data_IF_345580984891
#
_entry.id   IF_345580984891
#
_cell.length_a   1.000
_cell.length_b   1.000
_cell.length_c   1.000
_cell.angle_alpha   90.00
_cell.angle_beta   90.00
_cell.angle_gamma   90.00
#
_symmetry.space_group_name_H-M   'P 1'
#
loop_
_entity.id
_entity.type
_entity.pdbx_description
1 polymer ?
#
# COMPACT_ATOMS: atom_id res chain seq x y z
N UNK A 1 -16.13 10.53 -4.73
CA UNK A 1 -17.56 10.39 -4.45
C UNK A 1 -18.84 9.77 -5.00
N UNK A 2 -19.55 8.91 -4.18
CA UNK A 2 -20.77 8.79 -5.21
C UNK A 2 -22.21 8.54 -4.23
N UNK A 3 -23.43 8.48 -5.52
CA UNK A 3 -24.50 8.49 -4.18
C UNK A 3 -25.64 8.23 -5.04
N UNK A 4 -26.28 7.31 -4.98
CA UNK A 4 -27.69 7.07 -5.05
C UNK A 4 -28.81 6.29 -4.24
N UNK A 5 -30.19 6.99 -4.71
CA UNK A 5 -31.04 6.22 -3.76
C UNK A 5 -30.52 4.58 -3.58
N UNK A 6 -30.62 3.78 -4.51
CA UNK A 6 -30.06 2.00 -4.64
C UNK A 6 -28.89 2.38 -3.68
N UNK A 7 -27.87 3.27 -4.35
CA UNK A 7 -26.55 2.63 -3.47
C UNK A 7 -26.03 2.93 -2.28
N UNK A 8 -26.78 4.15 -1.72
CA UNK A 8 -26.54 5.13 -0.62
C UNK A 8 -25.23 5.48 -0.80
N UNK A 9 -24.69 6.73 0.76
CA UNK A 9 -23.34 7.43 0.20
C UNK A 9 -21.92 6.15 0.19
N UNK A 10 -21.58 6.59 -1.05
CA UNK A 10 -20.29 5.61 -1.27
C UNK A 10 -19.02 6.91 -1.16
N UNK A 11 -17.54 6.68 -0.81
CA UNK A 11 -16.54 7.47 -0.61
C UNK A 11 -15.63 6.21 -0.62
N UNK A 12 -14.59 6.27 -1.65
CA UNK A 12 -13.16 6.15 -2.04
C UNK A 12 -12.67 6.97 -1.50
N UNK A 13 -11.55 6.87 -0.99
CA UNK A 13 -10.71 8.25 -0.48
C UNK A 13 -9.20 7.34 -0.03
N UNK A 14 -8.21 8.12 -0.42
CA UNK A 14 -6.58 7.88 -0.46
C UNK A 14 -6.14 8.75 0.85
N UNK A 15 -5.24 8.38 1.91
CA UNK A 15 -4.43 9.12 2.75
C UNK A 15 -2.95 8.78 2.39
N UNK A 16 -1.91 9.70 2.34
CA UNK A 16 -0.52 9.35 2.66
C UNK A 16 -0.37 9.98 3.84
N UNK A 17 0.89 9.15 4.70
CA UNK A 17 1.23 9.80 5.80
C UNK A 17 3.11 9.54 6.00
N UNK A 18 3.91 10.16 6.56
CA UNK A 18 4.92 9.79 7.03
C UNK A 18 4.74 9.22 8.08
N UNK A 19 5.46 7.95 8.00
CA UNK A 19 5.79 6.76 8.91
C UNK A 19 7.35 6.64 9.47
N UNK A 20 7.57 6.06 10.44
CA UNK A 20 8.80 5.59 10.89
C UNK A 20 9.81 5.10 9.68
N UNK A 21 9.21 4.49 8.53
CA UNK A 21 9.80 3.25 7.53
C UNK A 21 9.38 4.32 5.95
N UNK A 22 8.75 5.43 6.21
CA UNK A 22 8.81 6.28 5.27
C UNK A 22 7.40 6.70 4.78
N UNK A 23 7.21 6.85 3.64
CA UNK A 23 5.45 7.80 3.32
C UNK A 23 4.67 6.28 3.09
N UNK A 24 4.01 6.40 4.02
CA UNK A 24 3.16 5.13 3.99
C UNK A 24 1.34 5.93 3.27
N UNK A 25 0.73 5.07 2.19
CA UNK A 25 -0.08 5.41 1.83
C UNK A 25 -1.39 4.05 1.55
N UNK A 26 -2.78 4.67 2.40
CA UNK A 26 -3.85 3.54 2.73
C UNK A 26 -4.83 4.09 1.70
N UNK A 27 -5.81 3.11 1.45
CA UNK A 27 -7.00 3.48 0.69
C UNK A 27 -7.87 2.90 1.65
N UNK A 28 -8.83 3.86 1.77
CA UNK A 28 -10.41 3.16 2.32
C UNK A 28 -11.49 3.31 1.07
N UNK A 29 -12.87 2.33 0.75
CA UNK A 29 -13.51 2.41 -0.19
C UNK A 29 -14.68 2.05 1.44
N UNK A 30 -15.79 2.88 1.53
CA UNK A 30 -16.54 2.58 2.00
C UNK A 30 -17.72 2.72 1.16
N UNK A 31 -18.97 1.74 1.12
CA UNK A 31 -20.19 2.20 0.14
C UNK A 31 -21.79 1.66 1.61
N UNK A 32 -22.38 2.26 0.66
CA UNK A 32 -23.80 2.00 1.67
C UNK A 32 -24.38 2.66 2.92
N UNK A 33 -23.47 3.84 2.90
CA UNK A 33 -23.56 4.55 4.37
C UNK A 33 -25.03 5.53 4.40
N UNK A 34 -25.62 5.82 5.70
CA UNK A 34 -26.63 6.53 5.28
C UNK A 34 -26.67 8.26 5.25
N UNK A 35 -25.40 8.45 5.24
CA UNK A 35 -25.58 10.06 4.94
C UNK A 35 -24.20 10.29 4.09
N UNK A 36 -23.88 11.46 4.33
CA UNK A 36 -22.47 12.17 2.91
C UNK A 36 -21.81 12.23 4.76
N UNK A 37 -22.20 12.60 5.37
CA UNK A 37 -20.90 12.48 7.21
C UNK A 37 -21.39 11.00 7.24
N UNK A 38 -21.86 10.48 7.31
CA UNK A 38 -21.50 9.21 7.58
C UNK A 38 -20.33 8.46 7.05
N UNK A 39 -20.24 8.52 5.48
CA UNK A 39 -19.17 8.13 4.73
C UNK A 39 -17.70 8.93 4.92
N UNK A 40 -18.00 9.84 5.57
CA UNK A 40 -16.47 10.71 6.00
C UNK A 40 -15.95 10.00 6.87
N UNK A 41 -16.96 9.79 8.06
CA UNK A 41 -16.27 9.39 9.05
C UNK A 41 -15.95 8.05 9.22
N UNK A 42 -16.91 7.37 8.73
CA UNK A 42 -16.25 5.51 8.57
C UNK A 42 -15.03 5.84 7.39
N UNK A 43 -14.87 6.25 6.57
CA UNK A 43 -13.45 6.30 5.84
C UNK A 43 -12.50 6.82 7.51
N UNK A 44 -12.60 7.97 7.96
CA UNK A 44 -11.33 8.35 8.63
C UNK A 44 -11.53 7.38 9.54
N UNK A 45 -12.42 6.34 9.67
CA UNK A 45 -12.13 5.41 11.12
C UNK A 45 -11.00 4.34 10.38
N UNK A 46 -11.65 3.84 9.12
CA UNK A 46 -10.94 2.84 8.59
C UNK A 46 -9.60 2.88 8.51
N UNK A 47 -9.26 4.68 7.99
CA UNK A 47 -7.82 5.28 7.65
C UNK A 47 -7.44 5.09 8.86
N UNK A 48 -7.38 5.57 9.81
CA UNK A 48 -6.87 6.14 11.21
C UNK A 48 -6.50 4.38 11.65
N UNK A 49 -7.68 3.42 12.03
CA UNK A 49 -7.16 2.19 12.36
C UNK A 49 -6.14 1.81 11.37
N UNK A 50 -6.39 1.50 10.12
CA UNK A 50 -4.87 1.13 9.52
C UNK A 50 -3.83 1.56 9.61
N UNK A 51 -3.69 2.74 10.30
CA UNK A 51 -1.98 3.63 10.57
C UNK A 51 -1.77 2.78 11.57
N UNK A 52 -2.49 2.27 12.76
CA UNK A 52 -2.33 2.11 13.95
C UNK A 52 -1.93 0.94 14.40
N UNK A 53 -2.84 -0.66 13.78
CA UNK A 53 -2.95 -1.68 13.43
C UNK A 53 -2.19 -2.09 12.55
N UNK A 54 -1.54 -1.60 11.73
CA UNK A 54 -0.12 -1.98 10.82
C UNK A 54 0.57 -1.25 10.68
N UNK A 55 2.05 -1.65 10.30
CA UNK A 55 2.91 -0.98 9.43
C UNK A 55 3.11 -1.85 8.31
N UNK A 56 3.97 -0.79 6.84
CA UNK A 56 4.40 -1.65 6.07
C UNK A 56 6.15 -1.13 5.87
N UNK A 57 6.34 -2.26 5.79
CA UNK A 57 7.95 -2.49 5.90
C UNK A 57 8.79 -2.68 4.47
N UNK A 58 9.39 -1.63 3.92
CA UNK A 58 10.31 -1.72 2.80
C UNK A 58 11.11 -3.06 2.95
N UNK A 59 11.76 -3.95 2.61
CA UNK A 59 12.28 -5.12 2.64
C UNK A 59 13.09 -4.68 1.37
N UNK A 60 13.40 -4.55 0.29
CA UNK A 60 14.25 -4.32 -0.62
C UNK A 60 13.60 -2.95 -1.58
N UNK A 61 15.07 -2.45 -2.02
CA UNK A 61 14.60 -1.43 -3.18
C UNK A 61 15.11 -1.80 -4.43
N UNK A 62 14.01 -1.04 -5.59
CA UNK A 62 14.38 -1.58 -6.54
C UNK A 62 15.41 -1.64 -7.39
N UNK A 63 15.66 -2.76 -7.84
CA UNK A 63 16.97 -2.96 -8.86
C UNK A 63 18.29 -2.86 -7.72
N UNK A 64 17.56 -3.30 -6.54
CA UNK A 64 19.03 -3.37 -5.86
C UNK A 64 19.38 -4.95 -5.49
N UNK A 65 20.75 -5.48 -6.20
CA UNK A 65 21.16 -6.93 -5.92
C UNK A 65 20.80 -7.41 -4.28
N UNK A 66 19.86 -7.93 -3.98
CA UNK A 66 19.26 -9.10 -2.96
C UNK A 66 20.62 -10.07 -2.35
N UNK A 67 21.03 -10.79 -3.45
CA UNK A 67 21.85 -11.79 -3.38
C UNK A 67 23.02 -11.74 -4.64
N UNK A 68 23.65 -12.90 -4.40
CA UNK A 68 24.98 -12.81 -5.26
C UNK A 68 24.98 -14.35 -5.92
N UNK A 69 24.51 -15.08 -7.03
CA UNK A 69 24.52 -16.23 -7.25
C UNK A 69 25.83 -16.65 -8.21
N UNK A 70 26.09 -17.69 -8.47
CA UNK A 70 27.58 -18.60 -9.39
C UNK A 70 26.80 -18.56 -10.60
N UNK A 71 27.21 -18.40 -11.57
CA UNK A 71 26.67 -18.42 -13.15
C UNK A 71 27.75 -19.36 -14.16
N UNK A 72 27.31 -20.65 -14.63
CA UNK A 72 28.20 -21.68 -15.10
C UNK A 72 27.63 -21.41 -16.08
N UNK A 73 29.16 -21.63 -17.39
CA UNK A 73 29.00 -20.96 -18.52
C UNK A 73 28.46 -19.80 -19.19
N UNK A 74 28.58 -18.73 -17.88
CA UNK A 74 28.61 -17.55 -18.61
C UNK A 74 29.69 -16.65 -18.81
N UNK A 75 29.29 -15.42 -19.54
CA UNK A 75 30.78 -14.68 -19.68
C UNK A 75 31.10 -13.98 -18.25
N UNK A 76 30.44 -13.60 -17.52
CA UNK A 76 31.07 -13.47 -15.92
C UNK A 76 30.41 -14.30 -15.22
N UNK A 77 31.32 -14.72 -14.06
CA UNK A 77 31.01 -15.85 -13.03
C UNK A 77 30.00 -16.24 -12.10
N UNK A 78 29.18 -14.58 -11.93
CA UNK A 78 28.43 -14.44 -11.02
C UNK A 78 27.43 -13.43 -11.94
N UNK A 79 26.29 -13.41 -11.08
CA UNK A 79 24.81 -12.82 -11.05
C UNK A 79 24.43 -12.11 -10.07
N UNK A 80 24.40 -10.79 -9.96
CA UNK A 80 23.33 -10.38 -8.76
C UNK A 80 22.03 -10.23 -9.35
N UNK A 81 21.30 -10.99 -8.06
CA UNK A 81 19.69 -11.17 -8.39
C UNK A 81 19.10 -10.32 -7.21
N UNK A 82 17.77 -9.68 -7.83
CA UNK A 82 17.48 -8.63 -7.19
C UNK A 82 15.85 -8.50 -7.34
N UNK A 83 15.01 -7.67 -7.11
CA UNK A 83 13.80 -7.38 -7.37
C UNK A 83 13.40 -5.98 -8.47
N UNK A 84 12.94 -6.07 -9.43
CA UNK A 84 12.81 -5.18 -10.81
C UNK A 84 11.40 -4.43 -9.97
N UNK A 85 11.38 -3.94 -8.73
CA UNK A 85 10.58 -2.98 -8.41
C UNK A 85 10.82 -3.27 -6.83
N UNK A 86 10.17 -2.16 -5.74
CA UNK A 86 10.38 -2.33 -4.93
C UNK A 86 9.47 -3.05 -4.22
N UNK A 87 9.73 -3.71 -2.50
CA UNK A 87 9.30 -4.79 -2.26
C UNK A 87 8.53 -4.49 -0.79
N UNK A 88 7.61 -4.45 -0.67
CA UNK A 88 6.90 -4.10 1.06
C UNK A 88 6.12 -4.93 1.66
N UNK A 89 5.94 -5.40 2.67
CA UNK A 89 4.94 -6.00 3.14
C UNK A 89 3.88 -5.37 4.61
N UNK A 90 2.90 -5.49 4.26
CA UNK A 90 2.24 -4.91 5.40
C UNK A 90 1.12 -5.71 6.06
#
# INVERSE_FOLDING_TARGET
TGYTDAAGYCLAASAQRDVPNGKRRLLSVVMGTASKEARATESQKLLNWGYAAFDAVRLFEKNQPITTVKVWKGAVPEAKLGAADAVFVA
#
